data_IF_624965597789
#
_entry.id   IF_624965597789
#
_cell.length_a   1.000
_cell.length_b   1.000
_cell.length_c   1.000
_cell.angle_alpha   90.00
_cell.angle_beta   90.00
_cell.angle_gamma   90.00
#
_symmetry.space_group_name_H-M   'P 1'
#
loop_
_entity.id
_entity.type
_entity.pdbx_description
1 polymer ?
#
# COMPACT_ATOMS: atom_id res chain seq x y z
N UNK A 1 -1.73 -0.62 8.71
CA UNK A 1 -0.14 0.02 7.91
C UNK A 1 0.24 0.94 6.98
N UNK A 2 -0.58 0.40 5.64
CA UNK A 2 -0.14 1.31 4.25
C UNK A 2 -0.76 2.82 4.32
N UNK A 3 -1.60 3.39 5.56
CA UNK A 3 -1.52 4.59 6.06
C UNK A 3 -0.71 5.12 6.34
N UNK A 4 -0.14 4.24 7.24
CA UNK A 4 1.17 5.21 8.15
C UNK A 4 2.32 5.48 7.49
N UNK A 5 2.65 4.09 5.88
CA UNK A 5 3.57 4.08 5.41
C UNK A 5 3.76 5.29 4.61
N UNK A 6 2.49 5.42 3.94
CA UNK A 6 2.29 6.75 2.98
C UNK A 6 2.37 8.20 3.82
N UNK A 7 1.85 8.07 5.14
CA UNK A 7 2.92 9.55 5.41
C UNK A 7 3.47 9.58 5.70
N UNK A 8 4.39 8.58 6.16
CA UNK A 8 5.97 8.97 6.96
C UNK A 8 6.79 8.61 5.91
N UNK A 9 6.56 8.20 5.21
CA UNK A 9 7.31 7.90 3.88
C UNK A 9 6.93 8.18 2.39
N UNK A 10 8.10 8.54 1.97
CA UNK A 10 7.74 9.38 0.63
C UNK A 10 7.96 9.04 -0.52
N UNK A 11 9.68 7.87 -0.19
CA UNK A 11 10.63 7.79 -0.80
C UNK A 11 10.57 6.08 -1.12
N UNK A 12 9.87 5.17 -0.85
CA UNK A 12 9.69 4.10 -0.57
C UNK A 12 9.22 3.48 -2.11
N UNK A 13 9.83 2.43 -3.11
CA UNK A 13 9.75 1.89 -4.57
C UNK A 13 8.71 1.14 -4.71
N UNK A 14 8.76 0.29 -3.22
CA UNK A 14 8.42 -1.32 -3.34
C UNK A 14 7.43 -1.64 -1.91
N UNK A 15 6.49 -1.91 -2.04
CA UNK A 15 5.72 -2.75 -1.05
C UNK A 15 5.33 -3.98 -1.77
N UNK A 16 5.35 -5.11 -0.77
CA UNK A 16 4.35 -6.50 -0.74
C UNK A 16 3.58 -6.20 0.45
N UNK A 17 2.55 -6.24 0.54
CA UNK A 17 1.35 -6.99 1.57
C UNK A 17 0.36 -7.73 0.95
N UNK A 18 1.08 -8.68 0.40
CA UNK A 18 0.33 -10.50 -0.30
C UNK A 18 -0.48 -10.96 1.11
N UNK A 19 -1.43 -11.51 0.92
CA UNK A 19 -1.97 -12.35 1.96
C UNK A 19 -2.63 -11.55 3.30
N UNK A 20 -2.52 -10.15 3.55
CA UNK A 20 -2.73 -9.51 4.70
C UNK A 20 -4.33 -8.99 4.07
N UNK A 21 -5.02 -9.61 5.36
CA UNK A 21 -6.65 -9.76 5.13
C UNK A 21 -7.21 -8.35 5.58
N UNK A 22 -6.42 -7.24 6.08
CA UNK A 22 -6.65 -6.39 6.43
C UNK A 22 -6.67 -4.86 5.50
N UNK A 23 -5.54 -5.29 4.51
CA UNK A 23 -5.36 -3.85 3.44
C UNK A 23 -6.65 -3.83 2.95
N UNK A 24 -7.21 -2.46 3.07
CA UNK A 24 -8.14 -2.13 2.66
C UNK A 24 -7.63 -0.90 1.08
N UNK A 25 -8.60 -1.09 0.17
CA UNK A 25 -8.51 0.39 -0.99
C UNK A 25 -8.26 1.56 -0.54
N UNK A 26 -8.42 1.65 0.73
CA UNK A 26 -8.33 3.50 1.08
C UNK A 26 -6.60 3.72 2.12
N UNK A 27 -5.98 2.31 2.24
CA UNK A 27 -4.76 2.03 2.42
C UNK A 27 -3.99 2.24 1.36
N UNK A 28 -4.67 1.26 0.11
CA UNK A 28 -3.60 0.97 -0.63
C UNK A 28 -3.43 2.15 -1.49
N UNK A 29 -5.02 3.15 -1.24
CA UNK A 29 -4.72 4.24 -2.44
C UNK A 29 -4.02 5.16 -2.04
N UNK A 30 -4.25 5.15 -0.48
CA UNK A 30 -3.46 6.62 0.63
C UNK A 30 -1.66 6.14 0.04
N UNK A 31 -1.32 5.15 0.32
CA UNK A 31 0.30 5.12 -0.29
C UNK A 31 0.75 5.03 -1.15
N UNK A 32 -0.22 4.93 -2.48
CA UNK A 32 -0.06 4.78 -3.77
C UNK A 32 0.39 6.58 -3.81
N UNK A 33 -0.36 7.22 -3.37
CA UNK A 33 -0.86 8.68 -3.64
C UNK A 33 -0.11 9.68 -3.14
N UNK A 34 0.63 8.95 -1.74
CA UNK A 34 1.52 10.10 -1.05
C UNK A 34 3.27 9.67 -1.41
N UNK A 35 3.58 8.11 -2.00
CA UNK A 35 4.78 7.60 -2.04
C UNK A 35 5.16 7.25 -3.38
N UNK A 36 5.59 9.01 -3.66
CA UNK A 36 5.52 9.31 -5.64
C UNK A 36 6.58 8.91 -6.33
N UNK A 37 7.38 7.86 -5.59
CA UNK A 37 8.62 6.85 -5.75
C UNK A 37 7.83 5.51 -5.76
N UNK A 38 6.94 4.88 -5.39
CA UNK A 38 5.76 3.76 -5.47
C UNK A 38 6.21 3.09 -7.06
N UNK A 39 6.47 2.17 -7.11
CA UNK A 39 6.77 1.26 -8.44
C UNK A 39 5.97 0.02 -8.47
N UNK A 40 5.78 -0.69 -7.20
CA UNK A 40 5.31 -1.68 -7.07
C UNK A 40 4.58 -1.92 -5.73
N UNK A 41 3.46 -2.20 -5.99
CA UNK A 41 2.16 -2.64 -4.80
C UNK A 41 1.65 -3.86 -4.58
N UNK A 42 2.36 -4.86 -4.10
CA UNK A 42 1.96 -6.91 -4.29
C UNK A 42 0.65 -6.38 -3.33
N UNK A 43 -0.58 -6.83 -3.56
CA UNK A 43 -1.77 -6.91 -2.94
C UNK A 43 -2.75 -8.44 -3.33
N UNK A 44 -1.66 -9.37 -3.49
CA UNK A 44 -2.20 -10.78 -4.25
C UNK A 44 -3.20 -10.91 -2.51
N UNK A 45 -4.13 -11.77 -3.09
CA UNK A 45 -4.87 -12.19 -2.15
C UNK A 45 -4.97 -11.05 -0.15
N UNK A 46 -4.89 -10.01 -0.67
CA UNK A 46 -5.76 -8.83 -0.52
C UNK A 46 -7.44 -9.02 -0.44
N UNK A 47 -8.24 -9.72 0.32
CA UNK A 47 -9.80 -10.03 0.29
C UNK A 47 -10.31 -8.84 0.17
N UNK A 48 -9.90 -7.63 0.39
CA UNK A 48 -10.31 -6.73 1.19
C UNK A 48 -10.14 -5.37 0.41
N UNK A 49 -9.76 -5.12 -0.67
CA UNK A 49 -9.15 -4.74 -1.62
C UNK A 49 -9.97 -5.12 -3.28
N UNK A 50 -10.26 -4.07 -3.73
CA UNK A 50 -11.61 -4.53 -4.80
C UNK A 50 -10.86 -3.52 -6.11
#
# INVERSE_FOLDING_TARGET
>A
ALIAIGRYSMTIETVDVGWCKEITDHGATQIAQSSKALRYLGLMRCDQVR
#
